data_IF_840028557034
#
_entry.id   IF_840028557034
#
_cell.length_a   1.000
_cell.length_b   1.000
_cell.length_c   1.000
_cell.angle_alpha   90.00
_cell.angle_beta   90.00
_cell.angle_gamma   90.00
#
_symmetry.space_group_name_H-M   'P 1'
#
loop_
_entity.id
_entity.type
_entity.pdbx_description
1 polymer ?
#
# COMPACT_ATOMS: atom_id res chain seq x y z
N UNK A 1 -11.45 26.19 -16.87
CA UNK A 1 -10.08 25.28 -16.04
C UNK A 1 -9.47 24.00 -17.27
N UNK A 2 -8.44 24.08 -17.64
CA UNK A 2 -8.34 23.27 -18.57
C UNK A 2 -7.18 21.86 -17.80
N UNK A 3 -8.25 20.72 -17.31
CA UNK A 3 -7.26 19.88 -17.10
C UNK A 3 -6.40 19.35 -17.78
N UNK A 4 -4.97 19.97 -17.58
CA UNK A 4 -4.07 19.67 -18.20
C UNK A 4 -2.72 18.45 -17.63
N UNK A 5 -2.64 16.90 -18.71
CA UNK A 5 -1.53 15.87 -18.05
C UNK A 5 -2.65 15.40 -17.31
N UNK A 6 -3.73 14.57 -16.99
CA UNK A 6 -4.36 13.54 -16.58
C UNK A 6 -3.79 12.21 -16.96
N UNK A 7 -3.22 11.07 -16.05
CA UNK A 7 -3.14 10.02 -16.50
C UNK A 7 -3.99 8.92 -15.97
N UNK A 8 -3.75 7.52 -16.47
CA UNK A 8 -4.59 6.94 -15.78
C UNK A 8 -4.10 6.67 -14.23
N UNK A 9 -2.92 7.25 -13.74
CA UNK A 9 -2.60 7.83 -12.21
C UNK A 9 -2.81 8.88 -12.06
N UNK A 10 -3.49 10.01 -12.16
CA UNK A 10 -3.89 11.00 -11.98
C UNK A 10 -2.77 11.94 -12.33
N UNK A 11 -2.28 13.05 -11.47
CA UNK A 11 -1.48 14.06 -11.72
C UNK A 11 -0.33 13.49 -11.01
N UNK A 12 1.28 13.93 -11.65
CA UNK A 12 1.96 13.27 -11.23
C UNK A 12 3.26 14.83 -10.37
N UNK A 13 3.50 14.31 -9.19
CA UNK A 13 4.47 15.01 -8.20
C UNK A 13 5.63 14.47 -8.84
N UNK A 14 7.00 15.19 -8.85
CA UNK A 14 8.49 14.74 -8.49
C UNK A 14 9.38 15.41 -7.32
N UNK A 15 9.95 14.45 -6.58
CA UNK A 15 10.22 15.30 -5.77
C UNK A 15 11.84 14.60 -5.26
N UNK A 16 12.88 15.53 -5.52
CA UNK A 16 14.36 15.24 -4.98
C UNK A 16 14.94 16.34 -3.75
N UNK A 17 15.55 15.13 -3.18
CA UNK A 17 16.49 15.61 -2.51
C UNK A 17 17.64 14.72 -2.46
N UNK A 18 19.06 15.55 -2.80
CA UNK A 18 20.46 15.25 -2.86
C UNK A 18 20.37 14.25 -4.03
N UNK A 19 20.87 12.84 -4.47
CA UNK A 19 20.79 11.67 -4.94
C UNK A 19 19.60 11.06 -5.24
N UNK A 20 18.47 11.20 -4.42
CA UNK A 20 17.42 10.47 -3.98
C UNK A 20 16.12 11.52 -4.91
N UNK A 21 15.44 10.52 -5.79
CA UNK A 21 14.45 11.14 -6.68
C UNK A 21 13.30 10.25 -6.44
N UNK A 22 11.79 10.76 -6.33
CA UNK A 22 10.88 10.01 -6.28
C UNK A 22 9.24 10.24 -6.65
N UNK A 23 8.87 9.81 -7.60
CA UNK A 23 7.38 10.19 -8.03
C UNK A 23 6.46 9.87 -7.46
N UNK A 24 5.37 10.70 -6.95
CA UNK A 24 4.45 10.02 -6.85
C UNK A 24 2.85 10.41 -8.01
N UNK A 25 1.98 10.07 -7.86
CA UNK A 25 0.76 9.77 -8.23
C UNK A 25 -0.16 10.02 -7.63
N UNK A 26 -1.31 10.94 -8.09
CA UNK A 26 -2.62 11.13 -6.91
C UNK A 26 -3.58 9.85 -6.78
N UNK A 27 -3.76 8.77 -7.77
CA UNK A 27 -4.86 7.57 -7.62
C UNK A 27 -4.02 7.02 -6.69
N UNK A 28 -4.46 6.87 -5.38
CA UNK A 28 -4.36 6.03 -4.81
C UNK A 28 -2.82 6.63 -3.76
N UNK A 29 -2.50 7.88 -3.87
CA UNK A 29 -1.66 8.55 -3.55
C UNK A 29 -0.47 7.70 -3.55
N UNK A 30 -0.32 6.93 -4.54
CA UNK A 30 0.63 6.20 -5.15
C UNK A 30 2.24 6.27 -5.14
N UNK A 31 2.94 5.89 -4.44
CA UNK A 31 4.46 5.53 -5.01
C UNK A 31 4.90 4.98 -6.18
N UNK A 32 4.89 6.11 -7.19
CA UNK A 32 5.27 4.97 -8.78
C UNK A 32 6.50 4.84 -9.14
N UNK A 33 7.68 5.50 -8.80
CA UNK A 33 9.25 5.58 -8.99
C UNK A 33 9.81 6.13 -7.31
N UNK A 34 10.97 5.55 -6.91
CA UNK A 34 11.71 6.22 -5.98
C UNK A 34 13.09 5.52 -6.08
N UNK A 35 14.24 6.18 -6.75
CA UNK A 35 15.61 5.90 -7.09
C UNK A 35 16.57 6.74 -6.16
N UNK A 36 17.93 6.08 -5.77
CA UNK A 36 18.99 6.06 -5.41
C UNK A 36 20.40 6.50 -6.24
N UNK A 37 20.82 7.63 -6.31
CA UNK A 37 21.94 7.59 -7.59
C UNK A 37 21.58 6.87 -8.55
N UNK A 38 20.14 6.70 -9.22
CA UNK A 38 20.13 6.57 -10.68
C UNK A 38 19.45 4.90 -10.10
N UNK A 39 19.56 4.54 -9.43
CA UNK A 39 19.03 2.91 -8.71
C UNK A 39 18.08 2.68 -8.44
N UNK A 40 16.69 1.83 -8.86
CA UNK A 40 15.80 1.76 -8.36
C UNK A 40 15.01 1.06 -6.97
N UNK A 41 14.82 1.88 -6.13
CA UNK A 41 14.73 1.13 -4.82
C UNK A 41 12.96 0.55 -4.89
N UNK A 42 12.24 0.97 -5.28
CA UNK A 42 11.02 0.51 -6.22
C UNK A 42 10.51 0.16 -7.28
N UNK A 43 10.02 -1.00 -7.63
CA UNK A 43 9.37 -1.33 -9.34
C UNK A 43 9.02 -0.23 -9.81
N UNK A 44 9.37 0.39 -10.34
CA UNK A 44 8.61 1.71 -10.86
C UNK A 44 7.41 1.47 -11.72
N UNK A 45 6.37 2.68 -11.92
CA UNK A 45 5.21 2.72 -12.89
C UNK A 45 4.72 3.87 -13.73
N UNK A 46 4.98 3.44 -15.17
CA UNK A 46 4.52 4.91 -16.16
C UNK A 46 3.15 5.57 -15.47
N UNK A 47 3.48 6.88 -15.15
CA UNK A 47 1.86 7.38 -14.57
C UNK A 47 0.45 7.02 -15.65
N UNK A 48 1.20 6.88 -16.90
CA UNK A 48 0.09 6.68 -18.01
C UNK A 48 -0.18 5.49 -18.31
N UNK A 49 0.02 4.19 -17.69
CA UNK A 49 -0.24 2.94 -17.60
C UNK A 49 -1.51 2.71 -16.59
N UNK A 50 -1.58 1.82 -16.86
CA UNK A 50 -2.42 1.64 -15.34
C UNK A 50 -1.44 0.46 -14.68
N UNK A 51 -1.23 0.69 -13.09
CA UNK A 51 -0.32 0.26 -12.45
C UNK A 51 -0.91 -0.99 -12.24
N UNK A 52 0.24 -2.58 -12.33
CA UNK A 52 -0.26 -3.94 -12.10
C UNK A 52 -0.82 -4.23 -10.62
N UNK A 53 -1.80 -4.74 -10.47
CA UNK A 53 -1.69 -4.66 -8.71
C UNK A 53 -2.36 -3.58 -8.45
N UNK A 54 -2.25 -3.69 -7.02
CA UNK A 54 -1.80 -2.09 -6.19
C UNK A 54 -0.69 -1.42 -5.99
N UNK A 55 0.28 -1.52 -7.07
CA UNK A 55 1.55 -1.35 -6.74
C UNK A 55 1.75 0.26 -6.37
N UNK A 56 2.75 0.47 -5.57
CA UNK A 56 2.51 1.66 -4.84
C UNK A 56 1.85 2.28 -3.81
N UNK A 57 0.68 1.75 -4.07
CA UNK A 57 -0.80 2.32 -3.30
C UNK A 57 -0.74 2.23 -1.84
N UNK A 58 -1.80 3.16 -1.31
CA UNK A 58 -1.97 3.28 -0.23
C UNK A 58 -3.28 3.06 -0.21
N UNK A 59 -3.30 1.96 1.39
CA UNK A 59 -4.44 1.19 1.33
C UNK A 59 -5.30 1.47 2.45
N UNK A 60 -6.70 2.00 2.10
CA UNK A 60 -7.09 2.64 3.55
C UNK A 60 -8.81 2.36 2.79
N UNK A 61 -9.72 1.97 4.18
CA UNK A 61 -9.78 1.26 4.85
C UNK A 61 -9.15 0.39 6.03
N UNK A 62 -8.58 -0.77 4.98
CA UNK A 62 -8.10 -1.50 5.55
C UNK A 62 -6.67 -1.83 4.23
N UNK A 63 -6.20 -3.00 4.70
CA UNK A 63 -4.71 -3.49 4.10
C UNK A 63 -5.36 -5.01 3.71
N UNK A 64 -5.17 -5.61 2.75
CA UNK A 64 -5.32 -7.50 2.38
C UNK A 64 -7.08 -7.29 2.07
N UNK A 65 -7.26 -8.73 2.68
CA UNK A 65 -8.41 -9.37 1.94
C UNK A 65 -9.20 -9.03 3.39
N UNK A 66 -11.00 -8.71 2.77
CA UNK A 66 -11.74 -9.34 3.52
C UNK A 66 -12.74 -10.36 2.82
N UNK A 67 -12.69 -11.50 3.37
CA UNK A 67 -12.90 -12.75 2.73
C UNK A 67 -14.70 -12.51 2.46
N UNK A 68 -15.37 -13.03 1.11
CA UNK A 68 -16.59 -13.02 0.75
C UNK A 68 -16.56 -11.56 0.67
N UNK A 69 -16.27 -10.35 1.02
CA UNK A 69 -16.52 -9.12 1.18
C UNK A 69 -17.36 -8.64 2.50
N UNK A 70 -17.63 -9.95 3.06
CA UNK A 70 -17.98 -9.79 4.69
C UNK A 70 -17.70 -9.37 5.85
N UNK A 71 -17.68 -8.65 6.87
CA UNK A 71 -17.39 -8.41 7.60
C UNK A 71 -18.23 -8.00 9.00
N UNK A 72 -17.90 -8.33 10.79
CA UNK A 72 -19.00 -7.92 11.19
C UNK A 72 -18.35 -7.06 12.36
N UNK A 73 -18.53 -5.63 12.77
CA UNK A 73 -18.34 -4.72 13.52
C UNK A 73 -19.31 -4.26 14.85
N UNK A 74 -18.90 -4.17 15.92
CA UNK A 74 -20.36 -3.59 17.29
C UNK A 74 -21.50 -4.60 16.40
N UNK A 75 -21.51 -5.81 16.22
CA UNK A 75 -22.65 -6.47 16.49
C UNK A 75 -23.74 -6.87 14.87
N UNK A 76 -23.14 -5.89 14.48
CA UNK A 76 -24.04 -5.31 12.93
C UNK A 76 -22.71 -6.00 11.53
N UNK A 77 -23.09 -6.99 10.53
CA UNK A 77 -22.93 -7.54 9.54
C UNK A 77 -22.91 -6.46 8.04
N UNK A 78 -21.73 -6.35 7.64
CA UNK A 78 -21.77 -5.51 6.54
C UNK A 78 -21.04 -6.53 5.08
N UNK A 79 -21.50 -5.95 4.31
CA UNK A 79 -20.99 -6.49 3.17
C UNK A 79 -20.75 -5.62 2.15
N UNK A 80 -19.15 -5.57 1.32
CA UNK A 80 -18.52 -4.97 0.77
C UNK A 80 -18.79 -5.54 -0.21
N UNK A 81 -18.47 -4.74 -1.55
CA UNK A 81 -18.20 -5.02 -3.26
C UNK A 81 -17.08 -6.26 -2.91
N UNK A 82 -17.16 -7.52 -3.79
CA UNK A 82 -15.87 -8.13 -4.28
C UNK A 82 -15.43 -7.66 -5.52
N UNK A 83 -14.07 -6.95 -5.21
CA UNK A 83 -13.13 -6.55 -6.37
C UNK A 83 -11.82 -7.46 -6.45
N UNK A 84 -12.32 -8.54 -6.21
CA UNK A 84 -11.06 -9.69 -5.95
C UNK A 84 -11.76 -10.77 -6.62
N UNK A 85 -12.27 -11.15 -7.94
CA UNK A 85 -12.96 -12.41 -7.95
C UNK A 85 -12.50 -14.10 -8.11
N UNK A 86 -10.96 -13.77 -7.85
CA UNK A 86 -10.46 -15.51 -7.87
C UNK A 86 -10.24 -15.82 -6.13
N UNK A 87 -9.90 -14.98 -5.56
CA UNK A 87 -10.31 -15.13 -3.59
C UNK A 87 -11.25 -14.88 -3.25
N UNK A 88 -12.61 -14.29 -4.14
CA UNK A 88 -14.06 -13.80 -3.53
C UNK A 88 -14.06 -12.81 -2.31
N UNK A 89 -12.66 -11.81 -2.34
CA UNK A 89 -12.67 -11.14 -1.29
C UNK A 89 -12.86 -9.24 -1.94
N UNK A 90 -13.03 -8.90 -0.89
CA UNK A 90 -12.88 -7.28 -1.03
C UNK A 90 -11.19 -7.28 -0.43
N UNK A 91 -10.93 -6.78 -1.34
CA UNK A 91 -9.06 -6.11 -1.21
C UNK A 91 -9.05 -4.21 -1.04
N UNK A 92 -7.63 -4.67 -0.37
CA UNK A 92 -6.95 -3.50 -0.22
C UNK A 92 -7.59 -2.21 -0.24
N UNK A 93 -9.13 -2.04 0.67
CA UNK A 93 -9.91 -0.47 0.74
C UNK A 93 -10.77 -0.22 -0.14
N UNK A 94 -10.82 1.18 -0.08
CA UNK A 94 -11.99 1.95 -0.82
C UNK A 94 -10.80 2.95 -1.51
N UNK A 95 -9.90 3.91 -1.04
CA UNK A 95 -9.00 5.03 -1.44
C UNK A 95 -7.85 4.73 -2.43
N UNK A 96 -7.56 3.51 -2.74
CA UNK A 96 -6.45 2.86 -3.72
C UNK A 96 -6.91 3.11 -5.02
N UNK A 97 -7.83 3.65 -5.43
CA UNK A 97 -7.79 3.40 -6.92
C UNK A 97 -9.08 5.38 -6.73
N UNK A 98 -9.23 5.87 -6.07
CA UNK A 98 -9.49 7.47 -6.09
C UNK A 98 -7.81 8.35 -6.38
N UNK A 99 -8.66 9.02 -6.75
CA UNK A 99 -7.74 10.38 -7.54
C UNK A 99 -7.94 11.17 -5.59
N UNK A 100 -6.60 11.76 -5.45
CA UNK A 100 -6.43 12.17 -4.17
C UNK A 100 -6.08 13.71 -4.53
N UNK A 101 -6.22 14.46 -3.54
CA UNK A 101 -6.00 15.85 -3.75
C UNK A 101 -4.70 16.32 -3.32
N UNK A 102 -3.94 17.51 -3.88
CA UNK A 102 -2.54 17.78 -4.02
C UNK A 102 -3.06 19.01 -2.62
N UNK A 103 -2.63 18.84 -1.26
CA UNK A 103 -2.84 20.16 -0.38
C UNK A 103 -1.85 21.19 -0.15
N UNK A 104 -0.65 20.39 0.09
CA UNK A 104 0.77 21.21 0.44
C UNK A 104 1.88 20.22 -0.95
N UNK A 105 2.76 21.13 -1.37
CA UNK A 105 3.46 21.03 -2.49
C UNK A 105 4.81 21.66 -1.97
N UNK A 106 6.31 21.27 -2.11
CA UNK A 106 7.71 21.25 -1.90
C UNK A 106 8.30 20.50 -3.11
N UNK A 107 10.02 20.85 -3.06
CA UNK A 107 10.52 20.71 -3.80
C UNK A 107 11.01 19.16 -3.03
N UNK A 108 10.81 18.84 -1.87
CA UNK A 108 11.09 17.75 -1.00
C UNK A 108 9.86 16.88 -0.34
N UNK A 109 8.55 17.87 -0.67
CA UNK A 109 7.65 17.28 -0.42
C UNK A 109 6.09 17.10 -0.85
N UNK A 110 5.42 16.00 -0.46
CA UNK A 110 3.78 16.56 -1.25
C UNK A 110 2.79 15.98 0.04
N UNK A 111 1.37 16.91 0.34
CA UNK A 111 0.58 16.34 1.09
C UNK A 111 -0.03 16.17 0.22
N UNK A 112 -0.70 15.01 0.24
CA UNK A 112 -2.29 14.22 -0.47
C UNK A 112 -3.06 13.79 0.71
N UNK A 113 -4.67 14.45 -0.08
CA UNK A 113 -5.92 14.63 0.95
C UNK A 113 -6.68 13.96 0.30
N UNK A 114 -7.81 13.06 0.86
CA UNK A 114 -8.72 12.28 0.54
C UNK A 114 -9.77 12.30 1.81
N UNK A 115 -10.91 12.28 0.91
CA UNK A 115 -12.46 12.21 1.75
C UNK A 115 -12.81 10.87 1.18
N UNK A 116 -13.46 9.92 2.29
CA UNK A 116 -13.86 8.59 2.33
C UNK A 116 -15.48 8.85 2.75
N UNK A 117 -16.67 9.28 1.76
CA UNK A 117 -17.97 9.17 2.44
C UNK A 117 -17.98 8.03 2.39
N UNK A 118 -19.38 7.76 3.15
CA UNK A 118 -20.11 6.51 3.30
C UNK A 118 -20.47 6.01 1.96
N UNK A 119 -20.38 4.92 2.22
CA UNK A 119 -20.34 3.34 0.72
C UNK A 119 -20.95 2.07 1.35
N UNK A 120 -21.64 1.69 0.22
CA UNK A 120 -21.88 0.24 0.27
C UNK A 120 -20.95 -0.74 1.30
N UNK A 121 -21.38 -1.19 2.23
CA UNK A 121 -20.28 -2.07 3.25
C UNK A 121 -19.31 -1.21 4.32
N UNK A 122 -19.42 0.17 3.70
CA UNK A 122 -18.77 0.95 4.74
C UNK A 122 -19.33 2.07 4.79
N UNK A 123 -20.37 2.11 5.92
CA UNK A 123 -21.07 3.35 6.08
C UNK A 123 -20.26 4.31 7.16
N UNK A 124 -19.24 4.60 6.98
CA UNK A 124 -18.15 5.38 8.29
C UNK A 124 -17.63 6.78 6.97
N UNK A 125 -17.25 7.59 7.81
CA UNK A 125 -16.94 8.96 7.01
C UNK A 125 -15.21 9.09 7.85
N UNK A 126 -14.24 9.01 6.87
CA UNK A 126 -12.85 9.51 6.92
C UNK A 126 -12.19 10.68 6.28
N UNK A 127 -11.51 11.44 7.04
CA UNK A 127 -10.72 12.11 6.07
C UNK A 127 -9.30 11.91 6.52
N UNK A 128 -7.99 11.53 5.64
CA UNK A 128 -7.15 10.80 5.08
C UNK A 128 -6.04 11.59 4.86
N UNK A 129 -4.77 12.12 5.50
CA UNK A 129 -4.19 12.75 4.68
C UNK A 129 -2.76 11.76 4.29
N UNK A 130 -1.90 11.77 3.83
CA UNK A 130 -0.70 10.94 3.12
C UNK A 130 0.57 12.24 2.93
N UNK A 131 1.88 12.07 3.66
CA UNK A 131 2.76 12.75 2.97
C UNK A 131 3.98 12.02 2.99
N UNK A 132 4.36 12.62 1.77
CA UNK A 132 5.66 11.61 1.07
C UNK A 132 6.96 13.34 1.10
N UNK A 133 8.36 12.64 2.02
CA UNK A 133 9.03 13.50 2.36
C UNK A 133 10.61 12.90 2.10
N UNK A 134 11.07 13.71 0.87
CA UNK A 134 12.23 13.40 0.54
C UNK A 134 13.53 13.87 1.42
N UNK A 135 14.69 12.94 2.32
CA UNK A 135 15.40 13.78 2.40
C UNK A 135 17.01 13.47 2.11
N UNK A 136 17.92 14.27 1.59
CA UNK A 136 19.22 13.77 1.00
C UNK A 136 19.83 12.65 2.26
N UNK A 137 19.43 12.66 3.64
CA UNK A 137 20.45 11.60 3.89
C UNK A 137 19.46 10.39 4.36
N UNK A 138 18.11 10.24 4.27
CA UNK A 138 17.66 9.72 5.08
C UNK A 138 16.72 8.74 4.28
N UNK A 139 16.60 9.64 3.16
CA UNK A 139 15.64 8.81 2.10
C UNK A 139 14.33 9.25 2.12
N UNK A 140 13.63 7.98 1.63
CA UNK A 140 11.92 8.95 1.91
C UNK A 140 11.03 8.26 2.76
N UNK A 141 10.78 9.47 3.38
CA UNK A 141 10.02 9.20 4.71
C UNK A 141 7.92 8.90 4.22
N UNK A 142 7.22 8.20 4.68
CA UNK A 142 5.46 8.00 4.43
C UNK A 142 5.08 8.44 5.69
N UNK A 143 4.00 9.52 5.82
CA UNK A 143 3.28 9.23 6.97
C UNK A 143 1.86 9.45 6.20
N UNK A 144 1.26 8.72 6.94
CA UNK A 144 -0.69 7.98 7.18
C UNK A 144 -0.93 9.13 8.15
N UNK A 145 -1.84 9.79 8.10
CA UNK A 145 -3.17 10.36 8.74
C UNK A 145 -4.71 9.95 8.49
N UNK A 146 -5.40 9.01 9.47
CA UNK A 146 -6.68 9.35 9.09
C UNK A 146 -7.50 9.57 10.26
N UNK A 147 -8.68 10.20 10.22
CA UNK A 147 -9.46 10.89 11.13
C UNK A 147 -10.56 9.98 10.81
N UNK A 148 -11.23 9.37 11.46
CA UNK A 148 -12.85 9.83 11.83
C UNK A 148 -13.32 10.55 12.02
N UNK A 149 -14.04 11.29 10.99
CA UNK A 149 -15.12 12.54 10.86
C UNK A 149 -16.63 12.63 11.11
N UNK A 150 -16.81 10.97 11.36
CA UNK A 150 -18.50 10.76 11.69
C UNK A 150 -18.90 10.45 13.15
N UNK A 151 -20.25 10.52 13.26
CA UNK A 151 -20.45 10.01 14.60
C UNK A 151 -20.17 8.99 15.75
N UNK A 152 -19.65 8.12 15.01
CA UNK A 152 -20.11 6.87 15.19
C UNK A 152 -18.76 5.93 14.67
N UNK A 153 -18.27 5.16 15.85
CA UNK A 153 -17.23 4.39 15.63
C UNK A 153 -16.71 3.40 14.31
N UNK A 154 -15.67 3.74 13.73
CA UNK A 154 -15.65 3.11 12.59
C UNK A 154 -14.11 2.20 12.53
N UNK A 155 -14.46 0.67 11.65
CA UNK A 155 -13.26 -0.06 11.79
C UNK A 155 -12.04 0.30 10.76
N UNK A 156 -11.08 0.10 11.42
CA UNK A 156 -9.75 0.65 10.35
C UNK A 156 -8.90 0.23 10.31
N UNK A 157 -8.00 0.20 9.21
CA UNK A 157 -6.59 -0.23 9.36
C UNK A 157 -5.79 0.28 8.11
N UNK A 158 -4.22 0.05 7.71
CA UNK A 158 -3.79 1.02 6.99
C UNK A 158 -2.63 0.16 6.62
N UNK A 159 -2.63 0.64 5.22
CA UNK A 159 -1.00 -0.09 4.64
C UNK A 159 -0.75 0.28 3.48
N UNK A 160 0.68 0.02 2.62
CA UNK A 160 1.12 0.38 1.60
C UNK A 160 1.49 -0.22 1.29
N UNK A 161 1.44 -0.78 -0.35
CA UNK A 161 1.76 -1.56 -1.32
C UNK A 161 3.47 -1.15 -2.24
N UNK A 162 4.32 -0.96 -1.91
CA UNK A 162 5.28 -0.73 -2.25
C UNK A 162 5.95 -1.93 -3.17
N UNK A 163 6.65 -2.02 -3.95
CA UNK A 163 7.16 -3.62 -4.52
C UNK A 163 8.71 -2.65 -4.63
N UNK A 164 9.34 -3.56 -3.40
CA UNK A 164 10.69 -2.91 -3.16
C UNK A 164 11.74 -3.49 -4.28
N UNK A 165 12.76 -3.49 -5.16
CA UNK A 165 13.52 -4.20 -5.51
C UNK A 165 15.28 -3.42 -5.11
N UNK A 166 16.16 -4.08 -5.36
CA UNK A 166 17.68 -3.79 -5.75
C UNK A 166 17.96 -3.31 -6.96
N UNK A 167 17.63 -1.94 -7.71
CA UNK A 167 17.75 -1.91 -9.14
C UNK A 167 17.30 -2.90 -9.86
N UNK A 168 16.21 -3.42 -10.16
CA UNK A 168 15.12 -4.19 -11.04
C UNK A 168 15.78 -5.98 -11.27
N UNK A 169 16.86 -6.25 -10.29
CA UNK A 169 17.52 -7.25 -10.29
C UNK A 169 16.42 -8.67 -10.19
N UNK A 170 16.48 -9.51 -10.28
CA UNK A 170 15.60 -10.76 -9.88
C UNK A 170 15.52 -10.81 -7.97
N UNK A 171 14.68 -11.60 -7.20
CA UNK A 171 14.13 -11.15 -6.67
C UNK A 171 14.74 -12.62 -5.72
N UNK A 172 14.63 -13.54 -6.55
CA UNK A 172 16.09 -14.90 -6.05
C UNK A 172 16.97 -14.52 -5.55
N UNK A 173 17.43 -13.35 -5.79
CA UNK A 173 19.30 -12.89 -5.61
C UNK A 173 19.02 -11.51 -4.38
N UNK A 174 18.22 -11.49 -3.87
CA UNK A 174 17.64 -10.51 -2.73
C UNK A 174 18.20 -10.90 -1.31
N UNK A 175 19.27 -10.22 -0.58
CA UNK A 175 19.13 -10.80 1.02
C UNK A 175 18.09 -9.77 1.50
N UNK A 176 17.31 -10.45 2.53
CA UNK A 176 15.98 -10.32 2.46
C UNK A 176 16.08 -10.70 4.19
N UNK A 177 15.58 -9.50 5.29
CA UNK A 177 15.71 -9.54 6.46
C UNK A 177 14.09 -9.21 7.03
N UNK A 178 13.62 -9.59 8.35
CA UNK A 178 12.47 -9.78 8.67
C UNK A 178 12.57 -10.32 10.26
N UNK A 179 12.51 -9.10 10.86
CA UNK A 179 12.93 -9.35 12.43
C UNK A 179 11.22 -9.50 12.69
N UNK A 180 10.67 -10.63 12.44
CA UNK A 180 9.41 -11.60 12.87
C UNK A 180 9.52 -12.53 13.14
N UNK A 181 8.99 -13.49 14.24
CA UNK A 181 9.30 -14.50 14.92
C UNK A 181 7.55 -15.09 14.06
N UNK A 182 6.54 -15.00 14.11
CA UNK A 182 5.26 -15.42 13.78
C UNK A 182 5.15 -15.20 12.34
N UNK A 183 4.37 -15.75 11.98
CA UNK A 183 3.77 -15.67 10.43
C UNK A 183 2.09 -16.60 10.39
N UNK A 184 1.49 -16.08 9.91
CA UNK A 184 0.06 -16.64 9.51
C UNK A 184 -0.33 -17.77 8.49
N UNK A 185 -0.01 -19.18 8.54
CA UNK A 185 -0.41 -19.87 7.36
C UNK A 185 -1.59 -19.43 6.72
N UNK A 186 -1.81 -19.43 5.42
CA UNK A 186 -3.16 -18.95 4.59
C UNK A 186 -3.63 -20.15 3.73
N UNK A 187 -5.12 -19.88 3.17
CA UNK A 187 -5.90 -20.57 2.95
C UNK A 187 -5.21 -21.07 1.32
N UNK A 188 -6.44 -21.22 0.42
CA UNK A 188 -6.37 -21.35 -0.65
C UNK A 188 -6.43 -20.18 -1.73
N UNK A 189 -7.34 -19.47 -0.61
CA UNK A 189 -7.89 -17.77 -1.31
C UNK A 189 -7.21 -16.56 -0.67
N UNK A 190 -6.21 -16.98 0.16
CA UNK A 190 -4.85 -16.69 0.63
C UNK A 190 -5.23 -15.63 2.12
N UNK A 191 -6.53 -16.30 2.72
CA UNK A 191 -6.53 -15.42 3.78
C UNK A 191 -5.92 -16.12 5.20
N UNK A 192 -5.82 -15.58 6.21
CA UNK A 192 -5.09 -15.62 6.99
C UNK A 192 -5.67 -17.08 8.39
N UNK A 193 -5.27 -17.96 8.13
CA UNK A 193 -5.41 -19.22 9.10
C UNK A 193 -5.25 -19.56 10.57
N UNK A 194 -3.85 -20.09 11.06
CA UNK A 194 -3.14 -19.93 12.13
C UNK A 194 -1.76 -19.52 12.46
N UNK A 195 -1.62 -19.07 13.39
CA UNK A 195 -0.36 -18.65 13.71
C UNK A 195 0.82 -19.68 14.16
N UNK A 196 1.67 -19.79 13.21
CA UNK A 196 2.82 -20.64 13.89
C UNK A 196 4.09 -19.89 14.32
N UNK A 197 5.04 -20.46 14.60
CA UNK A 197 6.40 -20.07 14.33
C UNK A 197 7.26 -20.16 13.22
N UNK A 198 7.85 -18.58 12.67
CA UNK A 198 8.34 -19.42 10.90
C UNK A 198 9.29 -20.45 10.89
N UNK A 199 9.83 -20.72 11.72
CA UNK A 199 10.66 -21.76 11.39
C UNK A 199 9.81 -23.58 11.32
N UNK A 200 8.56 -23.60 11.48
CA UNK A 200 7.39 -24.06 11.19
C UNK A 200 6.77 -24.52 9.88
N UNK A 201 6.96 -22.86 9.04
CA UNK A 201 6.89 -23.22 7.80
C UNK A 201 8.01 -22.67 6.70
N UNK A 202 9.01 -23.02 7.12
CA UNK A 202 10.34 -22.52 6.17
C UNK A 202 10.67 -20.86 6.00
N UNK A 203 9.92 -20.10 6.61
CA UNK A 203 9.64 -18.46 6.59
C UNK A 203 10.61 -17.70 7.64
N UNK A 204 11.75 -18.46 7.92
CA UNK A 204 12.53 -17.92 8.75
C UNK A 204 13.74 -16.89 8.35
N UNK A 205 12.95 -15.48 8.44
CA UNK A 205 13.91 -14.63 8.01
C UNK A 205 14.60 -13.35 8.97
N UNK A 206 14.63 -14.12 10.14
CA UNK A 206 15.20 -12.86 11.34
C UNK A 206 16.69 -12.83 10.96
N UNK A 207 17.45 -13.55 10.52
CA UNK A 207 18.64 -13.38 10.23
C UNK A 207 18.40 -12.93 8.48
N UNK A 208 19.46 -12.31 7.64
CA UNK A 208 19.47 -12.17 6.48
C UNK A 208 19.80 -13.29 5.73
N UNK A 209 19.06 -14.02 4.61
CA UNK A 209 19.03 -15.03 3.89
C UNK A 209 18.42 -14.51 2.49
N UNK A 210 19.02 -14.85 0.84
CA UNK A 210 18.78 -14.83 0.23
C UNK A 210 17.41 -15.60 0.05
N UNK A 211 16.29 -14.63 -0.50
CA UNK A 211 14.87 -15.36 -0.71
C UNK A 211 14.66 -16.53 -1.46
N UNK A 212 15.96 -16.53 -2.62
CA UNK A 212 15.82 -17.62 -3.46
C UNK A 212 14.39 -18.28 -4.17
N UNK A 213 13.89 -19.32 -4.14
CA UNK A 213 12.83 -19.87 -4.67
C UNK A 213 11.66 -19.98 -3.36
N UNK A 214 12.22 -19.44 -2.57
CA UNK A 214 10.42 -19.49 -1.67
C UNK A 214 9.43 -18.36 -2.12
N UNK A 215 8.88 -18.89 -1.40
CA UNK A 215 7.34 -18.23 -2.00
C UNK A 215 7.16 -17.63 -0.12
N UNK A 216 6.59 -16.18 -0.84
CA UNK A 216 6.24 -15.47 -0.03
C UNK A 216 5.16 -14.58 0.15
N UNK A 217 4.00 -14.59 0.15
CA UNK A 217 2.52 -14.07 0.29
C UNK A 217 1.74 -14.65 1.81
N UNK A 218 2.47 -13.69 2.56
CA UNK A 218 2.27 -14.38 4.11
C UNK A 218 2.05 -13.15 5.02
N UNK A 219 0.83 -12.70 5.97
CA UNK A 219 1.50 -12.16 7.03
C UNK A 219 2.00 -12.80 8.26
N UNK A 220 2.77 -11.79 8.60
CA UNK A 220 4.01 -11.62 9.64
C UNK A 220 4.07 -10.83 10.72
N UNK A 221 3.91 -11.61 11.72
CA UNK A 221 4.08 -10.90 13.21
C UNK A 221 5.22 -10.30 14.06
#
# INVERSE_FOLDING_TARGET
MQITNMHCSGQTVSLAAGDYHATIVTVGAGLAELTFQGCHLVIPHKPEEMPLAHLGKVLIPWPNRIANGCYRYQGQEYQLPINEHSSKAAIHGLLAWRDWQISELTATSVTLTAFLPPSYGYPFMLASQVVYSLNAHTGLSVEIASQNIGTVAAPYGVGIHPYLTCNLTSVDEYLFQLPANQVYAVDEHANPTTLHHVDELDLNFTQAKKIAATKIDHTFK
#
